data_IF_560623787664
#
_entry.id   IF_560623787664
#
_cell.length_a   1.000
_cell.length_b   1.000
_cell.length_c   1.000
_cell.angle_alpha   90.00
_cell.angle_beta   90.00
_cell.angle_gamma   90.00
#
_symmetry.space_group_name_H-M   'P 1'
#
loop_
_entity.id
_entity.type
_entity.pdbx_description
1 polymer ?
#
# COMPACT_ATOMS: atom_id res chain seq x y z
N UNK A 1 -4.23 144.91 23.99
CA UNK A 1 -3.67 144.38 25.18
C UNK A 1 -5.08 143.44 26.17
N UNK A 2 -6.55 143.40 25.87
CA UNK A 2 -7.10 142.22 26.03
C UNK A 2 -7.58 141.64 25.30
N UNK A 3 -7.08 141.61 23.85
CA UNK A 3 -7.74 140.88 22.69
C UNK A 3 -6.82 139.55 22.80
N UNK A 4 -5.26 140.36 23.21
CA UNK A 4 -4.71 139.20 23.12
C UNK A 4 -4.42 137.70 24.27
N UNK A 5 -4.91 138.42 25.64
CA UNK A 5 -5.23 137.63 26.67
C UNK A 5 -5.96 136.89 26.17
N UNK A 6 -7.11 136.86 26.13
CA UNK A 6 -8.13 135.82 25.30
C UNK A 6 -7.65 135.02 24.56
N UNK A 7 -7.20 135.18 22.78
CA UNK A 7 -6.51 134.44 22.43
C UNK A 7 -5.29 133.41 22.99
N UNK A 8 -4.34 133.79 24.07
CA UNK A 8 -3.81 133.11 24.67
C UNK A 8 -4.59 132.07 25.30
N UNK A 9 -5.93 132.48 26.26
CA UNK A 9 -6.46 131.27 27.01
C UNK A 9 -7.08 130.56 25.89
N UNK A 10 -7.28 130.51 25.10
CA UNK A 10 -8.05 129.89 23.78
C UNK A 10 -7.05 128.98 22.99
N UNK A 11 -5.74 129.35 22.93
CA UNK A 11 -4.85 128.56 22.35
C UNK A 11 -3.99 127.77 23.34
N UNK A 12 -3.98 127.76 25.09
CA UNK A 12 -3.83 126.89 25.63
C UNK A 12 -4.77 126.21 25.75
N UNK A 13 -6.60 126.70 25.82
CA UNK A 13 -7.40 125.75 25.86
C UNK A 13 -7.11 124.63 24.59
N UNK A 14 -7.05 124.71 23.41
CA UNK A 14 -6.94 124.05 22.39
C UNK A 14 -5.44 123.25 22.35
N UNK A 15 -4.44 123.66 22.93
CA UNK A 15 -2.70 122.98 23.49
C UNK A 15 -3.20 121.63 24.21
N UNK A 16 -4.00 121.69 25.37
CA UNK A 16 -4.63 121.09 25.68
C UNK A 16 -5.65 120.20 25.66
N UNK A 17 -6.42 120.40 24.64
CA UNK A 17 -7.63 119.56 24.08
C UNK A 17 -6.76 118.73 23.36
N UNK A 18 -6.05 119.17 22.04
CA UNK A 18 -5.02 118.15 21.62
C UNK A 18 -4.21 117.53 22.19
N UNK A 19 -3.64 117.92 23.19
CA UNK A 19 -2.54 116.78 24.04
C UNK A 19 -3.30 116.31 24.81
N UNK A 20 -4.47 115.98 25.34
CA UNK A 20 -5.19 114.66 25.49
C UNK A 20 -5.53 114.17 24.69
N UNK A 21 -6.23 114.67 23.27
CA UNK A 21 -6.56 113.53 22.49
C UNK A 21 -5.29 112.96 22.16
N UNK A 22 -4.37 113.43 21.98
CA UNK A 22 -2.81 113.21 21.74
C UNK A 22 -2.76 111.33 22.60
N UNK A 23 -2.67 111.89 23.54
CA UNK A 23 -2.63 110.96 24.63
C UNK A 23 -3.88 109.70 24.76
N UNK A 24 -4.76 109.98 24.24
CA UNK A 24 -5.75 108.78 24.33
C UNK A 24 -5.22 108.09 22.38
N UNK A 25 -5.03 108.42 21.75
CA UNK A 25 -4.44 108.30 20.78
C UNK A 25 -3.45 107.34 20.94
N UNK A 26 -2.41 107.98 21.66
CA UNK A 26 -1.30 107.15 21.84
C UNK A 26 -1.68 105.53 22.79
N UNK A 27 -2.04 106.07 23.85
CA UNK A 27 -3.18 104.64 24.48
C UNK A 27 -3.19 103.67 23.38
N UNK A 28 -4.49 104.51 22.23
CA UNK A 28 -5.12 103.03 21.43
C UNK A 28 -4.30 102.33 21.01
N UNK A 29 -3.14 103.42 19.94
CA UNK A 29 -1.73 102.11 19.19
C UNK A 29 -1.15 101.82 19.98
N UNK A 30 -0.92 101.76 21.37
CA UNK A 30 -0.16 100.56 22.63
C UNK A 30 -1.19 99.63 22.88
N UNK A 31 -2.44 99.79 23.02
CA UNK A 31 -3.47 98.66 22.65
C UNK A 31 -3.44 98.05 21.43
N UNK A 32 -3.58 98.72 20.58
CA UNK A 32 -3.60 97.71 18.91
C UNK A 32 -2.57 96.80 18.79
N UNK A 33 -0.81 97.70 19.13
CA UNK A 33 0.22 96.92 18.82
C UNK A 33 0.32 95.82 19.77
N UNK A 34 -0.36 95.70 21.14
CA UNK A 34 -0.04 94.91 22.05
C UNK A 34 -1.22 93.09 21.77
N UNK A 35 -2.01 93.61 20.95
CA UNK A 35 -3.55 93.23 20.24
C UNK A 35 -3.05 92.18 19.28
N UNK A 36 -1.70 93.01 18.19
CA UNK A 36 -1.43 92.62 16.77
C UNK A 36 -0.44 91.64 17.28
N UNK A 37 0.37 91.60 18.33
CA UNK A 37 1.39 90.85 18.86
C UNK A 37 0.58 89.45 19.57
N UNK A 38 -0.07 89.88 20.52
CA UNK A 38 -0.63 88.36 21.01
C UNK A 38 -1.07 87.03 19.52
N UNK A 39 -2.21 88.22 18.94
CA UNK A 39 -3.03 87.63 17.53
C UNK A 39 -1.99 86.63 17.07
N UNK A 40 -0.85 87.51 17.00
CA UNK A 40 0.17 86.70 16.06
C UNK A 40 0.88 85.88 16.43
N UNK A 41 1.27 85.82 17.77
CA UNK A 41 1.33 85.32 18.04
C UNK A 41 0.45 83.23 18.47
N UNK A 42 -0.43 83.21 18.88
CA UNK A 42 -1.90 82.61 19.11
C UNK A 42 -1.44 81.73 17.43
N UNK A 43 -1.87 82.85 15.83
CA UNK A 43 -1.47 82.66 14.88
C UNK A 43 -0.46 81.78 15.15
N UNK A 44 0.71 81.89 15.07
CA UNK A 44 2.25 81.14 14.58
C UNK A 44 1.65 79.96 15.52
N UNK A 45 1.30 80.01 16.82
CA UNK A 45 0.77 78.29 17.34
C UNK A 45 0.28 77.39 17.06
N UNK A 46 -0.71 78.05 17.02
CA UNK A 46 -2.08 77.10 16.01
C UNK A 46 -1.29 76.74 14.28
N UNK A 47 -0.45 77.90 13.60
CA UNK A 47 -0.14 77.16 12.52
C UNK A 47 1.09 75.94 12.59
N UNK A 48 2.38 75.94 13.83
CA UNK A 48 2.95 74.98 14.27
C UNK A 48 1.97 73.57 14.44
N UNK A 49 0.84 73.66 15.77
CA UNK A 49 0.24 72.56 15.48
C UNK A 49 -0.56 72.16 14.37
N UNK A 50 -0.86 72.54 13.32
CA UNK A 50 -1.63 72.44 12.05
C UNK A 50 -0.34 71.62 11.51
N UNK A 51 0.91 72.20 11.12
CA UNK A 51 1.85 71.31 10.09
C UNK A 51 2.61 70.34 10.86
N UNK A 52 2.73 70.12 12.40
CA UNK A 52 2.39 68.69 13.34
C UNK A 52 1.18 67.81 12.69
N UNK A 53 0.01 67.99 13.06
CA UNK A 53 -0.75 67.39 12.66
C UNK A 53 -1.04 66.67 11.41
N UNK A 54 -0.41 67.80 10.28
CA UNK A 54 -0.04 67.53 9.16
C UNK A 54 1.14 66.36 8.86
N UNK A 55 2.24 66.49 9.85
CA UNK A 55 3.27 65.34 9.63
C UNK A 55 2.63 63.82 10.28
N UNK A 56 1.91 64.16 11.34
CA UNK A 56 1.15 63.02 11.80
C UNK A 56 0.46 62.14 10.57
N UNK A 57 -0.18 62.99 9.87
CA UNK A 57 -1.33 62.43 9.10
C UNK A 57 -0.51 61.81 7.97
N UNK A 58 0.48 62.33 7.69
CA UNK A 58 1.37 61.78 6.44
C UNK A 58 1.96 60.36 6.63
N UNK A 59 2.56 60.29 8.14
CA UNK A 59 2.70 59.21 8.55
C UNK A 59 1.51 57.50 8.56
N UNK A 60 0.28 58.80 9.23
CA UNK A 60 -0.34 57.05 9.10
C UNK A 60 -1.08 56.69 7.86
N UNK A 61 -0.91 57.93 7.10
CA UNK A 61 -1.62 57.38 5.24
C UNK A 61 -0.41 56.32 4.67
N UNK A 62 1.01 56.71 4.96
CA UNK A 62 2.18 55.88 4.41
C UNK A 62 2.30 54.37 5.15
N UNK A 63 1.57 54.09 6.40
CA UNK A 63 1.35 52.80 7.31
C UNK A 63 0.10 52.31 6.93
N UNK A 64 -0.91 53.18 6.78
CA UNK A 64 -2.13 52.38 5.78
C UNK A 64 -2.10 52.41 4.46
N UNK A 65 -1.21 52.76 3.35
CA UNK A 65 -1.14 51.89 2.14
C UNK A 65 0.33 50.90 2.49
N UNK A 66 0.87 50.80 3.48
CA UNK A 66 1.65 49.89 3.78
C UNK A 66 0.61 48.89 4.00
N UNK A 67 -0.03 48.76 4.94
CA UNK A 67 -1.15 47.47 5.64
C UNK A 67 -2.14 47.50 4.54
N UNK A 68 -2.89 48.09 3.38
CA UNK A 68 -3.44 47.54 2.56
C UNK A 68 -3.16 46.58 1.44
N UNK A 69 -1.36 47.38 0.88
CA UNK A 69 -0.51 46.41 0.63
C UNK A 69 -0.63 44.74 0.97
N UNK A 70 -0.40 44.73 2.23
CA UNK A 70 -0.52 43.68 2.89
C UNK A 70 -1.55 42.89 3.07
N UNK A 71 -2.52 43.62 2.98
CA UNK A 71 -3.74 42.95 2.89
C UNK A 71 -4.47 42.19 1.63
N UNK A 72 -3.85 43.19 0.36
CA UNK A 72 -3.89 42.40 -0.99
C UNK A 72 -3.19 41.24 -1.45
N UNK A 73 -1.91 41.28 -0.97
CA UNK A 73 -0.93 40.04 -0.99
C UNK A 73 -1.80 38.65 -0.06
N UNK A 74 -1.96 39.14 1.27
CA UNK A 74 -2.67 37.87 1.57
C UNK A 74 -4.50 37.26 1.63
N UNK A 75 -4.72 38.24 0.60
CA UNK A 75 -5.96 37.75 -0.46
C UNK A 75 -5.32 36.98 -1.38
N UNK A 76 -4.38 37.65 -2.48
CA UNK A 76 -4.04 36.53 -3.22
C UNK A 76 -3.54 35.13 -2.83
N UNK A 77 -2.88 34.95 -2.09
CA UNK A 77 -2.64 34.06 -0.89
C UNK A 77 -4.02 33.07 0.02
N UNK A 78 -4.70 33.71 -0.22
CA UNK A 78 -6.23 33.34 0.07
C UNK A 78 -6.66 32.59 -1.05
N UNK A 79 -7.00 33.43 -2.09
CA UNK A 79 -7.34 32.71 -3.32
C UNK A 79 -6.49 31.58 -3.77
N UNK A 80 -5.24 32.06 -3.94
CA UNK A 80 -4.26 30.80 -4.27
C UNK A 80 -4.68 29.02 -3.50
N UNK A 81 -4.04 29.29 -1.92
CA UNK A 81 -4.60 27.97 -1.10
C UNK A 81 -6.24 27.47 -1.75
N UNK A 82 -7.09 28.57 -1.78
CA UNK A 82 -8.80 27.91 -2.29
C UNK A 82 -8.63 27.15 -3.53
N UNK A 83 -7.84 27.58 -4.34
CA UNK A 83 -7.87 26.88 -5.81
C UNK A 83 -7.08 25.67 -5.37
N UNK A 84 -5.98 25.60 -4.55
CA UNK A 84 -5.60 24.42 -4.77
C UNK A 84 -6.03 23.22 -3.76
N UNK A 85 -6.87 23.50 -2.65
CA UNK A 85 -7.62 22.56 -1.78
C UNK A 85 -9.09 22.30 -2.68
N UNK A 86 -9.19 23.25 -3.61
CA UNK A 86 -10.21 22.53 -5.15
C UNK A 86 -9.39 21.64 -5.44
N UNK A 87 -8.15 21.60 -6.06
CA UNK A 87 -7.74 20.40 -7.08
C UNK A 87 -7.30 19.38 -6.09
N UNK A 88 -6.72 19.65 -4.65
CA UNK A 88 -6.35 18.55 -4.23
C UNK A 88 -7.91 17.33 -3.57
N UNK A 89 -8.63 18.29 -3.66
CA UNK A 89 -10.13 17.63 -3.05
C UNK A 89 -10.61 16.57 -4.52
N UNK A 90 -10.26 17.05 -5.73
CA UNK A 90 -10.68 16.49 -7.08
C UNK A 90 -9.58 15.56 -7.29
N UNK A 91 -8.42 15.37 -6.23
CA UNK A 91 -7.86 14.44 -6.51
C UNK A 91 -7.93 12.93 -6.02
N UNK A 92 -8.33 13.62 -4.66
CA UNK A 92 -8.26 12.69 -3.38
C UNK A 92 -9.95 11.73 -3.64
N UNK A 93 -11.25 12.64 -4.44
CA UNK A 93 -12.49 12.20 -4.98
C UNK A 93 -11.97 11.18 -5.94
N UNK A 94 -10.75 11.33 -6.81
CA UNK A 94 -10.57 9.93 -8.16
C UNK A 94 -9.97 9.22 -7.15
N UNK A 95 -9.09 9.61 -6.61
CA UNK A 95 -8.44 8.39 -5.75
C UNK A 95 -9.29 7.19 -5.59
N UNK A 96 -10.06 7.82 -4.39
CA UNK A 96 -11.05 6.64 -3.85
C UNK A 96 -11.96 6.48 -4.51
N UNK A 97 -12.25 6.79 -5.64
CA UNK A 97 -13.06 6.22 -7.16
C UNK A 97 -12.31 4.91 -7.58
N UNK A 98 -10.95 5.33 -7.48
CA UNK A 98 -9.66 3.88 -8.31
C UNK A 98 -9.69 3.20 -6.75
N UNK A 99 -9.80 3.35 -5.73
CA UNK A 99 -9.39 2.59 -5.22
C UNK A 99 -10.71 1.72 -4.59
N UNK A 100 -11.79 1.96 -4.85
CA UNK A 100 -12.85 1.53 -4.91
C UNK A 100 -13.20 0.41 -5.87
N UNK A 101 -13.13 0.85 -7.01
CA UNK A 101 -12.64 -0.17 -8.25
C UNK A 101 -11.81 -1.30 -8.01
N UNK A 102 -10.85 -0.88 -7.25
CA UNK A 102 -9.67 -1.81 -7.52
C UNK A 102 -10.05 -2.65 -6.23
N UNK A 103 -10.78 -2.46 -5.04
CA UNK A 103 -10.93 -3.09 -3.62
C UNK A 103 -12.01 -4.50 -4.82
N UNK A 104 -12.82 -3.95 -5.34
CA UNK A 104 -13.64 -4.79 -5.76
C UNK A 104 -13.50 -5.67 -7.50
N UNK A 105 -12.39 -5.27 -8.43
CA UNK A 105 -11.76 -5.55 -8.74
C UNK A 105 -10.51 -7.56 -8.32
N UNK A 106 -10.45 -7.18 -6.72
CA UNK A 106 -9.63 -8.17 -5.68
C UNK A 106 -10.38 -8.92 -5.60
N UNK A 107 -11.64 -8.48 -5.08
CA UNK A 107 -12.75 -9.32 -4.33
C UNK A 107 -13.27 -10.98 -5.74
N UNK A 108 -13.47 -9.80 -6.67
CA UNK A 108 -13.82 -10.75 -7.69
C UNK A 108 -13.03 -11.74 -8.07
N UNK A 109 -11.53 -11.52 -8.25
CA UNK A 109 -10.44 -12.27 -8.13
C UNK A 109 -10.22 -13.36 -7.18
N UNK A 110 -10.66 -12.52 -5.99
CA UNK A 110 -10.52 -13.95 -4.82
C UNK A 110 -11.46 -15.35 -4.61
N UNK A 111 -12.84 -14.55 -5.11
CA UNK A 111 -13.84 -15.38 -5.64
C UNK A 111 -13.45 -16.46 -6.88
N UNK A 112 -12.81 -16.03 -7.75
CA UNK A 112 -12.66 -16.70 -8.87
C UNK A 112 -11.19 -17.63 -8.80
N UNK A 113 -10.62 -17.00 -7.76
CA UNK A 113 -9.13 -17.95 -7.14
C UNK A 113 -9.96 -19.49 -6.59
N UNK A 114 -11.16 -18.99 -5.06
CA UNK A 114 -11.58 -19.64 -4.14
C UNK A 114 -12.04 -20.80 -4.89
N UNK A 115 -13.08 -20.36 -6.07
CA UNK A 115 -13.94 -21.59 -7.10
C UNK A 115 -12.92 -22.61 -7.84
N UNK A 116 -11.72 -22.00 -8.05
CA UNK A 116 -10.63 -22.84 -8.94
C UNK A 116 -10.10 -23.54 -7.84
N UNK A 117 -9.90 -23.53 -6.46
CA UNK A 117 -9.44 -24.22 -5.47
C UNK A 117 -10.29 -24.87 -5.12
N UNK A 118 -11.89 -24.91 -5.10
CA UNK A 118 -12.80 -26.04 -4.77
C UNK A 118 -12.91 -26.81 -5.68
N UNK A 119 -12.52 -26.20 -7.00
CA UNK A 119 -12.66 -27.54 -7.89
C UNK A 119 -11.37 -28.27 -7.60
N UNK A 120 -10.15 -27.97 -8.01
CA UNK A 120 -9.33 -28.79 -7.48
C UNK A 120 -9.45 -29.70 -6.33
N UNK A 121 -10.09 -28.93 -5.12
CA UNK A 121 -10.48 -30.07 -4.40
C UNK A 121 -11.34 -31.00 -4.42
N UNK A 122 -12.46 -31.26 -5.09
CA UNK A 122 -13.04 -32.10 -5.77
C UNK A 122 -12.32 -32.69 -6.94
N UNK A 123 -11.65 -32.62 -7.40
CA UNK A 123 -11.17 -33.28 -8.55
C UNK A 123 -9.94 -34.18 -7.76
N UNK A 124 -9.15 -34.10 -7.08
CA UNK A 124 -8.48 -34.62 -5.99
C UNK A 124 -9.32 -35.43 -5.52
N UNK A 125 -10.59 -35.43 -3.77
CA UNK A 125 -11.13 -35.98 -3.52
C UNK A 125 -12.26 -37.05 -4.59
N UNK A 126 -12.52 -36.74 -5.57
CA UNK A 126 -12.81 -37.96 -6.96
C UNK A 126 -11.94 -38.84 -7.34
N UNK A 127 -10.48 -38.68 -7.15
CA UNK A 127 -9.47 -39.11 -7.58
C UNK A 127 -9.25 -40.08 -6.50
N UNK A 128 -9.20 -39.78 -5.03
CA UNK A 128 -8.68 -40.58 -3.81
C UNK A 128 -10.21 -41.83 -3.91
N UNK A 129 -11.50 -40.88 -4.23
CA UNK A 129 -12.66 -42.25 -4.16
C UNK A 129 -12.07 -43.07 -5.37
N UNK A 130 -12.16 -42.72 -6.71
CA UNK A 130 -11.77 -43.81 -7.37
C UNK A 130 -10.34 -44.42 -7.50
N UNK A 131 -9.49 -44.32 -6.59
CA UNK A 131 -8.21 -45.17 -6.00
C UNK A 131 -8.28 -45.74 -4.82
N UNK A 132 -9.44 -45.26 -4.12
CA UNK A 132 -10.12 -46.05 -3.41
C UNK A 132 -10.04 -47.53 -3.29
N UNK A 133 -9.34 -48.43 -3.08
CA UNK A 133 -9.15 -49.80 -2.89
C UNK A 133 -8.57 -50.37 -4.22
N UNK A 134 -8.34 -49.99 -5.49
CA UNK A 134 -7.22 -50.03 -6.02
C UNK A 134 -6.07 -50.38 -6.15
N UNK A 135 -5.28 -49.46 -4.97
CA UNK A 135 -3.72 -49.89 -4.54
C UNK A 135 -4.16 -50.89 -3.20
N UNK A 136 -5.06 -50.91 -2.56
CA UNK A 136 -5.17 -51.62 -1.50
C UNK A 136 -5.48 -53.34 -2.17
N UNK A 137 -6.13 -53.66 -3.39
CA UNK A 137 -6.55 -54.58 -4.03
C UNK A 137 -5.08 -55.04 -5.02
N UNK A 138 -4.36 -53.97 -5.33
CA UNK A 138 -2.84 -54.39 -6.05
C UNK A 138 -2.20 -55.30 -4.95
N UNK A 139 -2.14 -54.25 -4.41
CA UNK A 139 -1.34 -54.80 -2.89
C UNK A 139 -1.48 -56.05 -2.42
N UNK A 140 -3.22 -56.55 -2.16
CA UNK A 140 -3.15 -57.84 -1.45
C UNK A 140 -3.10 -58.93 -2.87
N UNK A 141 -3.49 -58.80 -3.92
CA UNK A 141 -2.67 -59.39 -5.06
C UNK A 141 -1.69 -59.93 -5.02
N UNK A 142 -0.92 -58.74 -5.08
CA UNK A 142 0.53 -59.07 -5.17
C UNK A 142 1.08 -59.87 -3.84
N UNK A 143 0.74 -59.69 -3.02
CA UNK A 143 1.01 -60.54 -1.32
C UNK A 143 0.63 -62.03 -2.07
N UNK A 144 -0.68 -62.31 -1.98
CA UNK A 144 -1.46 -63.39 -2.28
C UNK A 144 -0.36 -64.43 -3.44
N UNK A 145 0.21 -63.34 -4.60
CA UNK A 145 1.33 -64.40 -5.59
C UNK A 145 2.61 -64.75 -5.38
N UNK A 146 3.04 -63.88 -4.18
CA UNK A 146 4.27 -64.16 -2.94
C UNK A 146 4.37 -65.07 -2.30
N UNK A 147 2.62 -65.11 -1.65
CA UNK A 147 2.84 -66.57 -0.79
C UNK A 147 2.66 -67.98 -1.76
N UNK A 148 2.29 -67.79 -2.76
CA UNK A 148 2.23 -69.10 -3.34
C UNK A 148 3.44 -69.34 -4.18
N UNK A 149 4.15 -68.29 -4.54
CA UNK A 149 5.56 -68.70 -5.42
C UNK A 149 6.57 -68.85 -3.89
N UNK A 150 6.47 -68.64 -2.41
CA UNK A 150 6.91 -69.27 -1.38
C UNK A 150 6.56 -70.63 -1.20
N UNK A 151 5.25 -70.92 -1.37
CA UNK A 151 4.60 -72.60 -1.18
C UNK A 151 5.35 -73.08 -2.43
N UNK A 152 5.36 -72.61 -3.51
CA UNK A 152 5.86 -73.88 -4.33
C UNK A 152 7.59 -73.76 -4.72
N UNK A 153 8.08 -72.79 -4.30
CA UNK A 153 9.69 -72.56 -3.59
C UNK A 153 9.88 -74.09 -2.85
N UNK A 154 8.99 -73.50 -1.58
CA UNK A 154 9.10 -74.77 -0.38
C UNK A 154 8.84 -75.64 -0.88
N UNK A 155 8.20 -76.13 -1.82
CA UNK A 155 7.94 -77.57 -2.92
C UNK A 155 8.90 -78.15 -3.00
N UNK A 156 9.25 -77.33 -4.01
CA UNK A 156 10.98 -77.74 -4.95
C UNK A 156 11.68 -78.19 -4.20
N UNK A 157 11.97 -77.02 -3.55
CA UNK A 157 13.23 -77.54 -2.35
C UNK A 157 12.98 -78.79 -1.45
N UNK A 158 11.84 -79.18 -1.21
CA UNK A 158 11.55 -80.05 -0.58
C UNK A 158 11.48 -81.79 -1.69
N UNK A 159 11.26 -81.37 -3.08
CA UNK A 159 11.71 -82.64 -3.86
C UNK A 159 13.11 -82.99 -4.33
N UNK A 160 13.78 -81.44 -4.47
CA UNK A 160 14.71 -81.52 -4.89
C UNK A 160 15.97 -82.19 -3.58
N UNK A 161 15.57 -81.81 -1.84
CA UNK A 161 16.51 -82.80 -1.15
C UNK A 161 15.79 -84.09 -1.61
N UNK A 162 14.26 -84.71 -1.64
CA UNK A 162 14.25 -86.38 -1.32
C UNK A 162 14.88 -86.80 -2.63
N UNK A 163 15.34 -86.11 -3.86
CA UNK A 163 15.88 -86.45 -4.94
C UNK A 163 17.37 -86.50 -5.23
N UNK A 164 17.92 -85.80 -4.01
CA UNK A 164 19.57 -85.68 -4.03
C UNK A 164 19.38 -84.35 -5.55
N UNK A 165 18.82 -83.75 -6.24
CA UNK A 165 18.82 -83.14 -6.91
C UNK A 165 20.04 -81.86 -6.76
N UNK A 166 20.78 -81.71 -7.61
CA UNK A 166 21.49 -80.22 -7.53
C UNK A 166 21.00 -79.57 -8.42
N UNK A 167 21.43 -77.87 -8.25
CA UNK A 167 21.26 -76.38 -8.44
C UNK A 167 21.15 -76.62 -10.00
N UNK A 168 21.91 -77.67 -10.85
CA UNK A 168 21.99 -77.76 -12.41
C UNK A 168 21.72 -78.53 -12.59
N UNK A 169 20.99 -79.65 -12.19
CA UNK A 169 20.10 -80.74 -12.73
C UNK A 169 18.71 -79.93 -12.48
N UNK A 170 17.99 -79.45 -11.54
CA UNK A 170 17.24 -78.42 -11.27
C UNK A 170 17.08 -77.70 -12.54
N UNK A 171 18.04 -76.49 -12.67
CA UNK A 171 17.88 -75.54 -14.12
C UNK A 171 17.76 -76.77 -14.98
N UNK A 172 17.87 -77.29 -15.33
CA UNK A 172 17.99 -78.20 -16.65
C UNK A 172 16.21 -79.17 -17.13
N UNK A 173 16.04 -79.45 -15.74
CA UNK A 173 15.03 -80.17 -15.73
C UNK A 173 13.73 -78.80 -15.88
N UNK A 174 14.00 -77.63 -15.13
CA UNK A 174 12.85 -76.07 -15.43
C UNK A 174 13.02 -76.10 -16.86
N UNK A 175 14.08 -76.09 -17.35
CA UNK A 175 14.05 -75.69 -18.46
C UNK A 175 13.82 -76.84 -19.67
N UNK A 176 13.30 -77.84 -19.03
CA UNK A 176 12.92 -78.80 -19.67
C UNK A 176 13.67 -79.79 -20.54
N UNK A 177 14.85 -79.40 -20.25
CA UNK A 177 15.96 -80.51 -20.99
C UNK A 177 16.37 -81.56 -20.23
N UNK A 178 16.19 -82.68 -20.67
CA UNK A 178 16.39 -84.19 -20.31
C UNK A 178 17.84 -84.40 -20.61
N UNK A 179 18.57 -85.55 -20.23
CA UNK A 179 19.36 -85.79 -20.60
C UNK A 179 19.77 -87.05 -22.09
N UNK A 180 18.67 -87.25 -22.76
CA UNK A 180 18.57 -87.93 -24.09
C UNK A 180 18.15 -86.66 -25.01
N UNK A 181 17.49 -85.59 -24.82
CA UNK A 181 17.73 -84.36 -25.78
C UNK A 181 19.02 -83.72 -26.45
N UNK A 182 20.47 -83.51 -24.63
CA UNK A 182 21.55 -83.26 -25.08
C UNK A 182 22.39 -84.52 -26.09
N UNK A 183 23.05 -83.82 -27.20
CA UNK A 183 24.00 -84.03 -28.01
C UNK A 183 25.41 -84.48 -27.46
N UNK A 184 25.58 -85.32 -26.54
CA UNK A 184 26.58 -85.77 -26.15
C UNK A 184 28.27 -85.88 -26.88
N UNK A 185 27.29 -86.06 -27.82
CA UNK A 185 28.66 -86.46 -28.76
C UNK A 185 29.46 -84.96 -29.70
N UNK A 186 28.55 -83.68 -29.76
CA UNK A 186 29.17 -82.55 -29.83
C UNK A 186 30.11 -82.27 -28.98
N UNK A 187 29.68 -82.29 -27.89
CA UNK A 187 30.10 -82.35 -26.42
C UNK A 187 31.43 -82.88 -25.72
N UNK A 188 31.37 -83.86 -26.77
CA UNK A 188 33.10 -84.66 -26.32
C UNK A 188 32.75 -85.93 -25.01
N UNK A 189 31.78 -85.59 -24.30
CA UNK A 189 31.15 -86.03 -23.09
C UNK A 189 30.19 -87.74 -23.37
N UNK A 190 30.46 -87.82 -22.38
CA UNK A 190 29.28 -89.75 -22.80
C UNK A 190 28.24 -89.25 -21.65
N UNK A 191 27.21 -90.39 -22.14
CA UNK A 191 25.92 -90.05 -21.70
C UNK A 191 26.35 -90.71 -20.05
N UNK A 192 25.64 -90.47 -18.85
CA UNK A 192 25.01 -90.68 -17.64
C UNK A 192 24.36 -92.34 -17.58
N UNK A 193 24.97 -93.35 -17.11
CA UNK A 193 23.45 -94.10 -16.73
C UNK A 193 22.44 -94.15 -16.61
N UNK A 194 21.19 -94.19 -16.79
CA UNK A 194 19.92 -94.38 -16.92
C UNK A 194 19.37 -95.19 -15.76
N UNK A 195 18.69 -95.28 -14.66
CA UNK A 195 18.22 -96.55 -13.92
C UNK A 195 16.80 -96.07 -14.71
N UNK A 196 16.29 -97.45 -15.26
CA UNK A 196 15.06 -97.78 -15.33
C UNK A 196 14.30 -98.83 -14.71
N UNK A 197 13.02 -99.38 -14.40
CA UNK A 197 12.78 -99.98 -13.41
C UNK A 197 11.94 -101.07 -14.32
N UNK A 198 12.28 -102.08 -13.29
CA UNK A 198 12.02 -103.36 -13.76
C UNK A 198 10.72 -104.45 -13.61
N UNK A 199 9.69 -104.64 -14.23
CA UNK A 199 9.20 -106.01 -14.36
C UNK A 199 8.00 -106.78 -12.98
N UNK A 200 6.58 -106.64 -13.24
CA UNK A 200 5.78 -108.28 -12.92
C UNK A 200 4.87 -107.89 -12.73
N UNK A 201 3.81 -108.68 -13.59
CA UNK A 201 2.59 -109.16 -13.82
C UNK A 201 2.07 -110.05 -12.64
N UNK A 202 0.51 -109.73 -12.96
CA UNK A 202 -0.57 -110.54 -12.59
C UNK A 202 -1.64 -110.93 -12.28
N UNK A 203 -2.67 -111.21 -12.93
CA UNK A 203 -4.29 -110.80 -13.52
C UNK A 203 -4.98 -110.66 -12.15
N UNK A 204 -6.00 -110.17 -12.19
CA UNK A 204 -7.36 -109.95 -12.08
C UNK A 204 -8.56 -109.19 -11.86
N UNK A 205 -9.35 -108.83 -12.99
CA UNK A 205 -10.76 -107.74 -12.83
C UNK A 205 -11.67 -108.74 -11.75
N UNK A 206 -12.66 -107.85 -11.16
CA UNK A 206 -13.36 -107.15 -11.87
C UNK A 206 -14.09 -106.35 -10.92
N UNK A 207 -15.10 -105.29 -11.19
CA UNK A 207 -16.31 -104.46 -10.92
C UNK A 207 -16.67 -103.37 -10.31
N UNK A 208 -17.26 -102.32 -10.86
CA UNK A 208 -17.74 -101.28 -10.83
C UNK A 208 -18.97 -102.14 -9.49
N UNK A 209 -19.20 -101.06 -8.97
CA UNK A 209 -20.29 -100.19 -8.98
C UNK A 209 -20.29 -98.34 -8.23
N UNK A 210 -21.20 -97.50 -9.17
CA UNK A 210 -21.41 -96.15 -8.88
C UNK A 210 -22.33 -96.25 -7.11
N UNK A 211 -21.83 -94.80 -6.43
CA UNK A 211 -22.93 -94.26 -5.47
C UNK A 211 -21.57 -93.02 -5.52
#
# INVERSE_FOLDING_TARGET
MISLRQEVDRLQALAKDTKDKLHVEMDLRVKSDVFCVQTSTELHEAQGRIDELRAERRKLVERLTEAEATLESLLEVTRSLERRIVEVNAEAATACKQLSTDRERLKASLVAHTAQLDRLRQYLADQDRGQSGVLPARIRALQDENNSLRRANSVLRRHSAMHELDVDTLVLASAGISADEIDWSLLGLNPPDAISPQGSGGSSSPDEPST
#
